data_IF_354652761836
#
_entry.id   IF_354652761836
#
_cell.length_a   1.000
_cell.length_b   1.000
_cell.length_c   1.000
_cell.angle_alpha   90.00
_cell.angle_beta   90.00
_cell.angle_gamma   90.00
#
_symmetry.space_group_name_H-M   'P 1'
#
loop_
_entity.id
_entity.type
_entity.pdbx_description
1 polymer ?
#
# COMPACT_ATOMS: atom_id res chain seq x y z
N UNK A 1 -11.75 -17.79 1.63
CA UNK A 1 -10.62 -17.41 0.95
C UNK A 1 -9.90 -15.57 2.11
N UNK A 2 -8.91 -15.41 2.74
CA UNK A 2 -8.76 -14.31 3.50
C UNK A 2 -6.87 -13.70 3.13
N UNK A 3 -7.18 -11.93 3.29
CA UNK A 3 -5.85 -11.57 3.46
C UNK A 3 -5.73 -11.22 4.81
N UNK A 4 -5.14 -10.74 4.85
CA UNK A 4 -3.91 -10.27 6.19
C UNK A 4 -2.86 -8.93 5.85
N UNK A 5 -2.94 -8.04 6.25
CA UNK A 5 -2.14 -7.26 5.87
C UNK A 5 -1.34 -6.70 7.54
N UNK A 6 -0.09 -6.66 7.41
CA UNK A 6 0.77 -6.20 8.59
C UNK A 6 1.36 -5.19 8.48
N UNK A 7 1.39 -4.16 9.16
CA UNK A 7 1.59 -2.32 9.06
C UNK A 7 2.65 -2.16 10.01
N UNK A 8 3.98 -2.81 9.15
CA UNK A 8 4.96 -2.49 10.38
C UNK A 8 6.06 -1.03 10.36
N UNK A 9 7.12 -1.25 11.26
CA UNK A 9 7.52 0.18 11.19
C UNK A 9 8.54 -0.21 10.02
N UNK A 10 9.14 -0.80 9.68
CA UNK A 10 9.97 -1.40 8.43
C UNK A 10 9.16 -1.14 7.04
N UNK A 11 8.09 -1.84 7.04
CA UNK A 11 7.65 -2.20 5.89
C UNK A 11 5.68 -2.89 6.30
N UNK A 12 5.09 -2.87 4.64
CA UNK A 12 3.88 -3.70 4.99
C UNK A 12 3.91 -5.58 4.23
N UNK A 13 3.35 -6.21 5.12
CA UNK A 13 3.46 -7.56 4.69
C UNK A 13 1.91 -7.51 4.55
N UNK A 14 1.70 -8.69 3.40
CA UNK A 14 0.30 -9.11 2.81
C UNK A 14 0.25 -10.69 2.60
N UNK A 15 -0.71 -11.22 3.23
CA UNK A 15 -0.79 -12.88 3.19
C UNK A 15 -1.59 -12.75 2.73
N UNK A 16 -2.27 -13.92 1.71
CA UNK A 16 -3.52 -15.09 0.79
C UNK A 16 -3.14 -15.93 1.86
N UNK A 17 -4.56 -16.31 1.99
CA UNK A 17 -4.75 -17.32 3.21
C UNK A 17 -5.98 -18.21 2.80
N UNK A 18 -5.96 -19.60 2.63
CA UNK A 18 -7.40 -20.49 2.60
C UNK A 18 -8.11 -20.06 3.87
N UNK A 19 -9.47 -20.42 3.79
CA UNK A 19 -10.16 -20.22 5.13
C UNK A 19 -9.65 -21.81 5.85
N UNK A 20 -8.86 -22.62 6.06
CA UNK A 20 -8.51 -23.36 7.20
C UNK A 20 -7.15 -22.63 7.47
N UNK A 21 -6.59 -21.74 7.14
CA UNK A 21 -5.50 -20.78 7.40
C UNK A 21 -4.24 -21.29 6.65
N UNK A 22 -4.20 -21.76 5.29
CA UNK A 22 -3.17 -22.50 4.61
C UNK A 22 -2.28 -21.31 3.97
N UNK A 23 -1.31 -20.78 3.42
CA UNK A 23 -0.81 -19.39 3.15
C UNK A 23 -0.52 -19.83 1.42
N UNK A 24 -1.37 -19.24 0.90
CA UNK A 24 -1.43 -19.22 -0.63
C UNK A 24 -0.06 -18.05 -1.14
N UNK A 25 0.39 -17.12 -0.93
CA UNK A 25 0.69 -16.03 -1.18
C UNK A 25 1.08 -15.11 -0.16
N UNK A 26 2.49 -14.36 -0.14
CA UNK A 26 2.99 -13.71 1.06
C UNK A 26 3.76 -12.46 -0.11
N UNK A 27 3.66 -11.39 0.31
CA UNK A 27 4.75 -10.31 -0.32
C UNK A 27 4.99 -9.22 0.80
N UNK A 28 6.15 -9.16 0.90
CA UNK A 28 6.51 -7.58 1.98
C UNK A 28 7.21 -6.79 1.01
N UNK A 29 7.06 -5.15 1.39
CA UNK A 29 7.14 -4.54 0.81
C UNK A 29 7.85 -3.50 1.92
N UNK A 30 8.92 -3.32 1.51
CA UNK A 30 9.60 -1.55 2.47
C UNK A 30 9.19 -0.67 2.21
N UNK A 31 8.99 0.16 3.26
CA UNK A 31 8.58 1.43 2.78
C UNK A 31 9.29 2.22 2.37
N UNK A 32 10.72 2.27 2.51
CA UNK A 32 11.61 2.67 1.48
C UNK A 32 11.34 2.53 -0.27
N UNK A 33 11.29 1.81 -0.03
CA UNK A 33 10.42 1.04 -2.06
C UNK A 33 9.20 1.89 -2.42
N UNK A 34 8.54 1.91 -1.44
CA UNK A 34 7.10 2.71 -1.72
C UNK A 34 7.44 3.97 -1.80
N UNK A 35 8.24 4.70 -0.72
CA UNK A 35 8.59 6.01 -0.88
C UNK A 35 9.08 6.59 -2.27
N UNK A 36 10.12 5.63 -2.43
CA UNK A 36 10.91 5.79 -3.57
C UNK A 36 10.03 5.62 -5.12
N UNK A 37 9.21 4.56 -5.46
CA UNK A 37 8.35 4.00 -6.43
C UNK A 37 6.90 5.20 -6.19
N UNK A 38 6.14 5.08 -5.32
CA UNK A 38 5.06 5.60 -5.48
C UNK A 38 4.42 6.83 -4.20
N UNK A 39 5.67 7.58 -3.83
CA UNK A 39 5.19 8.89 -2.68
C UNK A 39 4.91 9.79 -3.76
N UNK A 40 4.02 10.76 -3.66
CA UNK A 40 3.15 11.54 -4.76
C UNK A 40 2.68 11.08 -5.90
N UNK A 41 2.23 9.68 -5.83
CA UNK A 41 1.51 8.88 -6.75
C UNK A 41 0.23 8.55 -6.03
N UNK A 42 -0.48 9.37 -4.97
CA UNK A 42 -1.55 9.20 -3.98
C UNK A 42 -2.45 9.40 -4.72
N UNK A 43 -3.62 8.87 -5.63
CA UNK A 43 -4.93 9.01 -6.01
C UNK A 43 -5.92 8.85 -5.39
N UNK A 44 -6.60 10.03 -4.92
CA UNK A 44 -8.13 9.53 -3.94
C UNK A 44 -8.94 10.09 -4.95
N UNK A 45 -9.74 8.98 -5.62
CA UNK A 45 -11.20 8.79 -5.99
C UNK A 45 -11.74 10.18 -5.28
N UNK A 46 -11.86 11.08 -6.20
CA UNK A 46 -13.25 12.57 -5.89
C UNK A 46 -14.38 12.26 -5.48
N UNK A 47 -14.86 12.28 -4.72
CA UNK A 47 -16.58 12.00 -4.70
C UNK A 47 -17.36 12.26 -5.50
N UNK A 48 -18.18 11.18 -6.10
CA UNK A 48 -18.94 10.86 -7.43
C UNK A 48 -18.17 10.62 -8.70
N UNK A 49 -17.17 9.63 -8.10
CA UNK A 49 -16.27 9.04 -9.52
C UNK A 49 -15.73 10.17 -10.30
N UNK A 50 -15.39 10.50 -10.28
CA UNK A 50 -14.33 11.60 -10.84
C UNK A 50 -12.83 11.18 -10.83
N UNK A 51 -12.08 11.19 -12.03
CA UNK A 51 -10.86 10.88 -12.12
C UNK A 51 -9.82 10.98 -10.85
N UNK A 52 -9.24 10.16 -10.45
CA UNK A 52 -8.38 10.53 -9.19
C UNK A 52 -7.31 11.98 -9.52
N UNK A 53 -7.21 13.00 -8.68
CA UNK A 53 -6.20 14.04 -8.85
C UNK A 53 -4.87 13.77 -8.17
N UNK A 54 -3.68 13.82 -8.72
CA UNK A 54 -2.04 13.41 -8.20
C UNK A 54 -2.17 14.50 -6.94
N UNK A 55 -2.34 14.14 -5.94
CA UNK A 55 -1.78 14.77 -4.76
C UNK A 55 -0.15 14.72 -4.86
N UNK A 56 0.07 15.77 -5.22
CA UNK A 56 2.16 15.90 -4.92
C UNK A 56 1.94 16.42 -3.74
N UNK A 57 2.14 15.78 -2.68
CA UNK A 57 2.89 15.85 -1.29
C UNK A 57 3.71 16.75 -1.55
N UNK A 58 4.14 17.36 -1.74
CA UNK A 58 5.86 18.31 -0.95
C UNK A 58 5.87 18.33 -0.25
N UNK A 59 6.64 17.08 0.63
CA UNK A 59 7.73 17.48 1.59
C UNK A 59 9.23 17.49 1.33
N UNK A 60 9.57 18.67 0.53
CA UNK A 60 10.91 18.80 0.75
C UNK A 60 11.70 18.56 1.68
N UNK A 61 12.20 17.54 2.66
CA UNK A 61 13.42 18.27 3.85
C UNK A 61 14.28 19.31 3.91
N UNK A 62 13.40 19.64 5.34
CA UNK A 62 14.52 21.11 5.38
C UNK A 62 15.97 20.68 5.85
#
# INVERSE_FOLDING_TARGET
>A
MYIGIDLGTSGVKSIAMTEQGEILASCTIPWWYLALNLCGQNKILAPGGKQPVNLLMVSKPQ
#
